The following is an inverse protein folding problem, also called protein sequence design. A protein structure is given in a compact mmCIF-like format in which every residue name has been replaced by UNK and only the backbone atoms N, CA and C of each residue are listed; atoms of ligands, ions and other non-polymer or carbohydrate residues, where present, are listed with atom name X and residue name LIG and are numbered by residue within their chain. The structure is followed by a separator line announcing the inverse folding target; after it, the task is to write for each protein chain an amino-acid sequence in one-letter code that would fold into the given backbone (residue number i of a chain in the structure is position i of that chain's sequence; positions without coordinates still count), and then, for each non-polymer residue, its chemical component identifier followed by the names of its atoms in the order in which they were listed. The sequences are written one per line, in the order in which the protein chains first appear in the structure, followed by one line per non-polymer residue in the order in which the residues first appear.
data_IF_043163373619
#
_entry.id   IF_043163373619
#
_cell.length_a   1.000
_cell.length_b   1.000
_cell.length_c   1.000
_cell.angle_alpha   90.00
_cell.angle_beta   90.00
_cell.angle_gamma   90.00
#
_symmetry.space_group_name_H-M   'P 1'
#
loop_
_entity.id
_entity.type
_entity.pdbx_description
1 polymer ?
#
# COMPACT_ATOMS: atom_id res chain seq x y z
N UNK A 1 4.86 -6.67 -21.49
CA UNK A 1 5.10 -5.80 -20.34
C UNK A 1 4.07 -5.09 -19.62
N UNK A 2 3.25 -5.96 -19.25
CA UNK A 2 2.20 -6.00 -18.14
C UNK A 2 2.35 -6.90 -17.37
N UNK A 3 2.50 -7.66 -17.45
CA UNK A 3 3.12 -8.94 -16.25
C UNK A 3 4.06 -8.22 -15.09
N UNK A 4 4.45 -7.53 -15.77
CA UNK A 4 5.80 -7.05 -14.70
C UNK A 4 4.88 -5.94 -13.80
N UNK A 5 4.17 -5.64 -14.24
CA UNK A 5 3.74 -4.30 -13.40
C UNK A 5 2.78 -5.03 -12.01
N UNK A 6 2.48 -5.72 -12.21
CA UNK A 6 1.47 -7.07 -10.99
C UNK A 6 2.51 -7.16 -10.34
N UNK A 7 3.51 -7.64 -10.59
CA UNK A 7 4.69 -8.25 -9.96
C UNK A 7 5.29 -7.65 -8.51
N UNK A 8 5.36 -6.54 -8.70
CA UNK A 8 5.53 -4.79 -8.14
C UNK A 8 4.59 -4.80 -7.12
N UNK A 9 3.49 -5.58 -7.24
CA UNK A 9 2.18 -5.03 -6.03
C UNK A 9 2.10 -6.19 -5.09
N UNK A 10 2.91 -7.35 -5.27
CA UNK A 10 2.61 -8.78 -4.04
C UNK A 10 3.45 -8.15 -3.03
N UNK A 11 2.65 -8.56 -1.87
CA UNK A 11 3.59 -8.87 -0.83
C UNK A 11 4.72 -9.52 -0.83
N UNK A 12 5.86 -8.66 0.13
CA UNK A 12 7.15 -9.47 0.24
C UNK A 12 7.46 -11.05 0.65
N UNK A 13 6.57 -11.58 0.76
CA UNK A 13 6.17 -12.90 0.88
C UNK A 13 6.00 -13.38 -0.63
N UNK A 14 5.41 -13.27 -1.27
CA UNK A 14 5.12 -13.33 -2.54
C UNK A 14 6.39 -13.15 -3.82
N UNK A 15 6.80 -12.36 -3.42
CA UNK A 15 8.22 -11.23 -3.82
C UNK A 15 9.10 -12.75 -3.85
N UNK A 16 9.34 -13.73 -2.28
CA UNK A 16 10.35 -14.57 -2.34
C UNK A 16 9.57 -16.21 -3.23
N UNK A 17 8.63 -16.03 -2.85
CA UNK A 17 7.85 -17.44 -4.07
C UNK A 17 7.78 -17.41 -5.23
N UNK A 18 7.79 -15.94 -5.59
CA UNK A 18 8.18 -15.85 -7.31
C UNK A 18 9.68 -16.07 -7.40
N UNK A 19 10.10 -15.43 -7.34
CA UNK A 19 11.89 -15.37 -6.94
C UNK A 19 12.55 -17.08 -7.01
N UNK A 20 12.35 -17.49 -6.09
CA UNK A 20 12.40 -18.99 -5.88
C UNK A 20 11.74 -19.67 -7.36
N UNK A 21 10.60 -19.15 -7.38
CA UNK A 21 9.95 -19.66 -8.70
C UNK A 21 10.71 -19.46 -10.00
N UNK A 22 11.06 -18.19 -10.39
CA UNK A 22 11.91 -18.33 -11.31
C UNK A 22 13.06 -18.54 -11.51
N UNK A 23 14.23 -19.10 -9.90
CA UNK A 23 15.30 -19.52 -10.25
C UNK A 23 15.31 -21.09 -10.43
N UNK A 24 14.21 -21.07 -10.33
CA UNK A 24 14.09 -23.43 -10.71
C UNK A 24 14.21 -23.63 -12.60
N UNK A 25 15.10 -24.52 -12.55
CA UNK A 25 15.59 -24.89 -13.56
C UNK A 25 14.43 -25.39 -15.19
N UNK A 26 13.05 -24.77 -14.68
CA UNK A 26 12.21 -25.19 -15.32
C UNK A 26 11.61 -23.97 -16.38
N UNK A 27 12.15 -22.95 -16.23
CA UNK A 27 11.79 -21.51 -17.18
C UNK A 27 12.69 -21.64 -17.98
N UNK A 28 14.05 -21.85 -18.01
CA UNK A 28 14.94 -21.82 -18.89
C UNK A 28 14.42 -22.60 -20.25
N UNK A 29 13.91 -22.99 -20.17
CA UNK A 29 13.82 -24.25 -21.33
C UNK A 29 12.68 -23.75 -22.37
N UNK A 30 13.18 -23.72 -23.26
CA UNK A 30 12.52 -23.34 -25.18
C UNK A 30 11.64 -24.80 -25.07
N UNK A 31 11.73 -25.77 -24.57
CA UNK A 31 10.99 -26.96 -25.29
C UNK A 31 9.00 -26.82 -24.53
N UNK A 32 8.72 -26.50 -25.68
CA UNK A 32 6.99 -26.72 -25.45
C UNK A 32 6.64 -27.85 -25.39
N UNK A 33 6.77 -28.10 -23.95
CA UNK A 33 5.97 -29.77 -23.38
C UNK A 33 4.88 -29.12 -22.12
N UNK A 34 3.94 -28.91 -22.54
CA UNK A 34 2.94 -28.43 -21.58
C UNK A 34 3.05 -29.35 -20.24
N UNK A 35 4.20 -28.77 -19.41
CA UNK A 35 3.90 -29.56 -17.86
C UNK A 35 2.70 -30.02 -17.19
N UNK A 36 1.63 -30.35 -17.07
CA UNK A 36 0.32 -29.93 -16.28
C UNK A 36 0.31 -29.31 -14.95
N UNK A 37 1.45 -30.38 -14.15
CA UNK A 37 1.85 -29.78 -12.97
C UNK A 37 2.27 -28.64 -12.62
N UNK A 38 3.29 -27.86 -13.63
CA UNK A 38 3.84 -26.81 -13.54
C UNK A 38 2.71 -25.40 -13.35
N UNK A 39 1.75 -26.00 -14.59
CA UNK A 39 0.62 -24.88 -15.02
C UNK A 39 -0.36 -25.02 -13.25
N UNK A 40 -0.77 -26.37 -12.82
CA UNK A 40 -1.93 -26.27 -11.87
C UNK A 40 -0.68 -25.82 -10.89
N UNK A 41 0.57 -26.04 -10.14
CA UNK A 41 1.19 -25.14 -9.14
C UNK A 41 0.98 -23.92 -9.71
N UNK A 42 1.21 -22.87 -10.81
CA UNK A 42 0.84 -21.66 -10.55
C UNK A 42 -0.61 -20.95 -10.40
N UNK A 43 -1.04 -21.93 -11.50
CA UNK A 43 -2.80 -21.68 -11.13
C UNK A 43 -3.13 -21.51 -9.46
N UNK A 44 -2.52 -22.88 -8.80
CA UNK A 44 -2.50 -22.66 -7.10
C UNK A 44 -1.99 -21.70 -6.09
N UNK A 45 -0.57 -21.11 -7.00
CA UNK A 45 -0.01 -19.86 -6.27
C UNK A 45 -0.68 -18.73 -6.38
N UNK A 46 -1.62 -18.50 -7.91
CA UNK A 46 -2.27 -17.38 -7.20
C UNK A 46 -3.77 -17.68 -7.36
N UNK A 47 -3.90 -18.01 -6.08
CA UNK A 47 -5.20 -18.63 -5.45
C UNK A 47 -4.92 -18.08 -3.69
N UNK A 48 -3.99 -17.52 -3.27
CA UNK A 48 -3.49 -17.13 -1.92
C UNK A 48 -4.41 -15.67 -2.19
N UNK A 49 -5.40 -15.81 -1.62
CA UNK A 49 -6.33 -14.62 -1.45
C UNK A 49 -5.50 -14.17 0.20
N UNK A 50 -5.41 -12.56 0.17
CA UNK A 50 -5.16 -11.73 0.82
C UNK A 50 -6.12 -11.36 1.84
N UNK A 51 -6.34 -12.04 2.77
CA UNK A 51 -7.63 -11.64 3.83
C UNK A 51 -7.63 -10.16 5.16
N UNK A 52 -7.61 -9.22 4.14
CA UNK A 52 -7.92 -8.21 4.47
C UNK A 52 -8.84 -7.74 6.33
N UNK A 53 -8.88 -7.06 7.04
CA UNK A 53 -10.00 -7.05 8.06
C UNK A 53 -9.59 -5.49 8.40
N UNK A 54 -11.15 -5.72 8.61
CA UNK A 54 -11.78 -4.05 9.40
C UNK A 54 -11.64 -4.11 10.11
N UNK A 55 -10.47 -3.07 11.23
CA UNK A 55 -10.33 -3.30 12.63
C UNK A 55 -10.39 -2.04 13.20
N UNK A 56 -9.86 -1.68 14.45
CA UNK A 56 -10.23 -0.42 14.97
C UNK A 56 -9.55 0.45 14.68
N UNK A 57 -9.71 1.80 14.59
CA UNK A 57 -9.53 2.75 14.45
C UNK A 57 -7.81 3.35 14.78
N UNK A 58 -7.42 2.73 15.92
CA UNK A 58 -6.51 3.17 16.18
C UNK A 58 -5.49 1.75 16.13
N UNK A 59 -5.98 0.66 16.30
CA UNK A 59 -5.09 -0.84 16.01
C UNK A 59 -4.58 -0.50 14.93
N UNK A 60 -4.54 0.35 13.63
CA UNK A 60 -4.16 0.57 12.17
C UNK A 60 -2.88 1.21 12.73
N UNK A 61 -1.83 0.64 12.38
CA UNK A 61 -0.12 0.57 12.23
C UNK A 61 0.11 1.52 11.15
N UNK A 62 0.41 2.77 10.94
CA UNK A 62 1.02 3.55 9.78
C UNK A 62 2.44 3.38 8.72
N UNK A 63 2.55 3.60 7.86
CA UNK A 63 3.63 3.29 7.05
C UNK A 63 4.59 4.60 7.59
N UNK A 64 6.02 3.93 7.52
CA UNK A 64 7.04 4.59 7.80
C UNK A 64 7.25 5.15 6.52
N UNK A 65 7.56 6.86 6.77
CA UNK A 65 7.78 7.71 5.32
C UNK A 65 8.94 6.94 4.75
N UNK A 66 8.60 6.40 3.52
CA UNK A 66 10.01 6.05 2.95
C UNK A 66 11.28 7.07 2.39
N UNK A 67 12.35 6.34 2.16
CA UNK A 67 13.64 7.55 1.88
C UNK A 67 13.06 7.80 0.22
N UNK A 68 12.95 8.92 -0.20
CA UNK A 68 12.85 9.28 -1.63
C UNK A 68 13.54 8.79 -2.56
N UNK A 69 13.46 8.08 -3.92
CA UNK A 69 14.66 7.86 -4.13
C UNK A 69 14.21 8.09 -6.24
N UNK A 70 13.15 9.15 -6.21
CA UNK A 70 13.15 9.10 -7.51
C UNK A 70 12.36 11.00 -7.51
N UNK A 71 12.84 11.64 -8.51
CA UNK A 71 12.58 13.29 -8.34
C UNK A 71 11.22 13.50 -8.04
N UNK A 72 10.01 12.83 -8.28
CA UNK A 72 8.57 12.72 -8.35
C UNK A 72 8.62 12.71 -6.34
N UNK A 73 8.87 11.48 -6.36
CA UNK A 73 8.65 11.48 -4.59
C UNK A 73 9.79 12.25 -3.74
N UNK A 74 11.21 12.53 -4.36
CA UNK A 74 11.19 13.71 -3.50
C UNK A 74 10.54 15.36 -3.35
N UNK A 75 10.35 15.29 -4.67
CA UNK A 75 9.34 17.00 -4.56
C UNK A 75 8.04 16.17 -3.80
N UNK A 76 7.42 15.70 -3.77
CA UNK A 76 6.17 14.93 -2.95
C UNK A 76 6.55 14.77 -1.05
N UNK A 77 7.56 14.35 -1.31
CA UNK A 77 8.08 14.85 0.28
C UNK A 77 8.44 16.08 0.57
N UNK A 78 9.13 16.84 -0.43
CA UNK A 78 9.56 18.40 0.20
C UNK A 78 8.53 19.58 0.16
N UNK A 79 7.17 18.94 -0.47
CA UNK A 79 5.60 20.04 -0.58
C UNK A 79 4.91 19.38 0.55
N UNK A 80 5.04 18.60 1.13
CA UNK A 80 4.29 17.95 2.13
C UNK A 80 3.86 18.82 3.30
N UNK A 81 2.55 18.98 3.17
CA UNK A 81 2.55 20.63 3.96
C UNK A 81 2.42 20.35 5.35
N UNK A 82 2.14 21.38 6.27
CA UNK A 82 1.83 21.41 7.94
C UNK A 82 0.31 21.59 8.04
N UNK A 83 -0.18 20.73 8.71
CA UNK A 83 -1.55 20.29 8.63
C UNK A 83 -1.90 21.35 10.10
N UNK A 84 -2.91 22.00 9.97
CA UNK A 84 -3.05 22.44 11.69
C UNK A 84 -4.53 22.03 12.05
N UNK A 85 -4.91 21.28 13.11
CA UNK A 85 -5.95 20.73 13.32
C UNK A 85 -6.66 21.47 14.62
N UNK A 86 -7.60 22.63 13.88
CA UNK A 86 -8.21 23.31 15.33
C UNK A 86 -9.23 22.79 15.39
N UNK A 87 -9.72 21.79 14.80
CA UNK A 87 -11.09 20.89 15.48
C UNK A 87 -11.33 19.72 14.67
N UNK A 88 -12.40 18.73 15.41
CA UNK A 88 -12.05 17.30 14.36
C UNK A 88 -10.83 16.26 14.68
N UNK A 89 -10.90 15.91 13.99
CA UNK A 89 -10.15 14.17 14.32
C UNK A 89 -8.57 14.85 13.97
N UNK A 90 -7.55 14.18 14.30
CA UNK A 90 -6.32 14.42 13.58
C UNK A 90 -6.31 13.15 12.73
N UNK A 91 -5.04 12.81 11.76
CA UNK A 91 -5.37 12.26 10.99
C UNK A 91 -4.48 10.85 11.49
N UNK A 92 -5.55 10.14 10.55
CA UNK A 92 -5.01 8.16 10.99
C UNK A 92 -4.76 7.26 10.00
N UNK A 93 -3.88 6.56 9.77
CA UNK A 93 -3.67 5.61 8.96
C UNK A 93 -4.89 4.88 8.97
N UNK A 94 -5.39 4.88 7.28
CA UNK A 94 -6.70 4.39 6.78
C UNK A 94 -6.23 2.61 7.14
N UNK A 95 -4.91 2.45 6.39
CA UNK A 95 -4.74 1.10 6.15
C UNK A 95 -3.27 0.71 6.77
N UNK A 96 -2.77 -0.94 6.99
CA UNK A 96 -1.65 -1.02 7.58
C UNK A 96 -0.93 -2.12 6.36
N UNK A 97 -0.31 -2.77 6.63
CA UNK A 97 0.77 -3.53 6.21
C UNK A 97 0.48 -4.22 5.86
N UNK A 98 -0.20 -5.05 6.15
CA UNK A 98 -1.20 -6.69 6.01
C UNK A 98 -2.81 -6.11 4.86
N UNK A 99 -2.86 -5.50 4.95
CA UNK A 99 -4.39 -4.41 4.07
C UNK A 99 -5.50 -4.55 4.85
N UNK A 100 -5.31 -4.42 6.33
CA UNK A 100 -6.44 -4.50 7.29
C UNK A 100 -6.51 -2.48 7.03
N UNK A 101 -8.60 -2.34 7.26
CA UNK A 101 -8.57 -1.48 7.20
C UNK A 101 -9.19 -0.49 8.31
N UNK A 102 -9.08 0.69 8.87
CA UNK A 102 -9.62 1.47 9.98
C UNK A 102 -11.08 0.97 9.72
N UNK A 103 -11.83 0.94 10.85
CA UNK A 103 -13.48 0.95 10.60
C UNK A 103 -14.05 2.24 11.22
N UNK A 104 -12.73 3.13 11.45
CA UNK A 104 -13.16 4.63 11.87
C UNK A 104 -14.01 4.47 12.90
N UNK A 105 -14.67 5.77 13.44
CA UNK A 105 -15.58 6.05 14.35
C UNK A 105 -17.16 6.49 14.04
N UNK A 106 -17.77 5.79 14.61
CA UNK A 106 -19.16 6.37 14.53
C UNK A 106 -19.22 7.51 15.26
N UNK A 107 -19.76 8.37 14.78
CA UNK A 107 -20.12 9.67 14.58
C UNK A 107 -20.98 10.37 16.18
N UNK A 108 -20.42 9.81 17.45
CA UNK A 108 -21.27 9.87 18.80
C UNK A 108 -19.76 10.91 19.87
N UNK A 109 -21.05 11.55 20.26
CA UNK A 109 -20.09 12.42 21.27
C UNK A 109 -19.73 13.86 20.86
N UNK A 110 -18.39 14.03 21.08
CA UNK A 110 -17.60 15.80 20.68
C UNK A 110 -16.96 15.37 19.48
N UNK A 111 -16.62 16.36 18.58
CA UNK A 111 -15.94 16.18 17.26
C UNK A 111 -14.58 15.71 17.18
N UNK A 112 -14.17 15.59 18.55
CA UNK A 112 -12.89 15.07 18.64
C UNK A 112 -12.46 13.94 19.31
N UNK A 113 -14.07 13.14 19.71
CA UNK A 113 -14.01 12.17 20.67
C UNK A 113 -13.58 10.64 20.27
N UNK A 114 -12.42 10.72 20.97
CA UNK A 114 -11.90 9.40 20.15
C UNK A 114 -10.59 9.41 19.17
N UNK A 115 -10.48 10.50 18.62
CA UNK A 115 -10.00 10.81 17.57
C UNK A 115 -8.54 12.11 17.77
N UNK A 116 -8.14 12.36 18.60
CA UNK A 116 -7.53 13.52 19.10
C UNK A 116 -5.79 13.05 18.55
N UNK A 117 -5.78 11.69 18.36
CA UNK A 117 -4.09 10.81 17.89
C UNK A 117 -4.04 9.48 18.04
N UNK A 118 -3.59 9.04 17.01
CA UNK A 118 -3.24 7.67 16.99
C UNK A 118 -2.13 7.14 18.29
N UNK A 119 -2.32 6.44 18.93
CA UNK A 119 -0.87 6.11 19.65
C UNK A 119 0.21 5.65 19.01
N UNK A 120 0.24 5.30 17.47
CA UNK A 120 1.13 4.83 16.44
C UNK A 120 1.49 6.01 15.74
N UNK A 121 0.89 7.10 15.74
CA UNK A 121 1.02 8.47 14.96
C UNK A 121 0.58 8.46 14.18
N UNK A 122 0.79 9.89 13.69
CA UNK A 122 -0.31 10.16 12.20
C UNK A 122 -0.21 9.79 10.90
N UNK A 123 -0.88 9.37 9.54
CA UNK A 123 -0.57 9.48 8.28
C UNK A 123 -1.08 10.35 7.78
N UNK A 124 -0.29 10.35 6.08
CA UNK A 124 -0.55 11.49 5.13
C UNK A 124 -0.01 10.70 4.08
N UNK A 125 -1.22 10.19 3.01
CA UNK A 125 -1.51 10.35 2.11
C UNK A 125 -0.86 10.85 0.72
N UNK A 126 0.49 10.90 -0.05
CA UNK A 126 0.46 11.04 -1.37
C UNK A 126 0.11 10.41 -2.49
N UNK A 127 -0.18 11.79 -3.64
CA UNK A 127 -0.32 10.64 -5.17
C UNK A 127 0.43 11.85 -5.95
N UNK A 128 1.35 11.54 -6.55
CA UNK A 128 2.06 12.60 -7.60
C UNK A 128 2.10 12.11 -8.73
N UNK A 129 1.26 13.02 -9.87
CA UNK A 129 1.24 12.81 -11.15
C UNK A 129 2.16 14.00 -11.79
N UNK A 130 2.33 13.64 -13.03
CA UNK A 130 2.99 14.78 -13.99
C UNK A 130 1.69 14.85 -14.52
N UNK A 131 0.99 16.08 -14.89
CA UNK A 131 -0.08 16.54 -15.69
C UNK A 131 0.27 17.53 -16.54
N UNK A 132 -0.09 17.49 -17.35
CA UNK A 132 -0.50 18.65 -18.71
C UNK A 132 1.30 19.40 -18.98
N UNK A 133 1.52 18.93 -19.96
CA UNK A 133 2.90 20.02 -20.50
C UNK A 133 3.78 20.36 -19.24
N UNK A 134 4.18 19.42 -18.43
CA UNK A 134 5.44 19.45 -17.69
C UNK A 134 4.84 20.29 -16.25
N UNK A 135 3.82 20.01 -15.71
CA UNK A 135 2.89 20.26 -14.12
C UNK A 135 2.83 19.26 -13.40
N UNK A 136 3.99 19.01 -12.21
CA UNK A 136 3.91 18.19 -11.40
C UNK A 136 2.41 18.55 -10.55
N UNK A 137 1.36 17.48 -10.32
CA UNK A 137 0.07 17.67 -9.39
C UNK A 137 0.19 16.39 -8.40
N UNK A 138 0.49 17.15 -7.42
CA UNK A 138 0.12 16.00 -5.56
C UNK A 138 -0.98 16.16 -4.64
N UNK A 139 -1.64 14.86 -5.08
CA UNK A 139 -2.98 14.81 -4.73
C UNK A 139 -2.52 14.77 -3.04
N UNK A 140 -2.95 14.73 -2.00
CA UNK A 140 -2.86 14.90 -0.22
C UNK A 140 -3.90 14.34 0.60
N UNK A 141 -3.98 13.26 1.16
CA UNK A 141 -4.84 12.48 1.51
C UNK A 141 -4.78 12.73 2.78
N UNK A 142 -5.72 12.82 4.23
CA UNK A 142 -5.79 12.38 5.09
C UNK A 142 -7.23 11.60 5.86
N UNK A 143 -7.38 11.06 6.73
CA UNK A 143 -8.40 9.85 6.89
C UNK A 143 -8.69 9.42 8.33
N UNK A 144 -10.28 9.06 8.74
CA UNK A 144 -10.11 9.02 10.11
C UNK A 144 -10.06 7.65 10.06
#
# INVERSE_FOLDING_TARGET
MELLRDVAALPAFAIEVIIAFAASPVVSSPQLSMNLRAVVAAALAALVGVDAAVIAHDAVVPFPQPTPNTTIQTVAVKFNPQIYINNGCHPYPAVDKDGNTSGGLKPTGSQSAGCKGSGYGSQIYGRAVEYEAGMLSVLLFSFL
#
